data_IF_760460739545
#
_entry.id   IF_760460739545
#
_cell.length_a   1.000
_cell.length_b   1.000
_cell.length_c   1.000
_cell.angle_alpha   90.00
_cell.angle_beta   90.00
_cell.angle_gamma   90.00
#
_symmetry.space_group_name_H-M   'P 1'
#
loop_
_entity.id
_entity.type
_entity.pdbx_description
1 polymer ?
#
# COMPACT_ATOMS: atom_id res chain seq x y z
N UNK A 1 -25.21 9.07 -6.05
CA UNK A 1 -25.25 8.33 -4.84
C UNK A 1 -26.32 7.57 -4.88
N UNK A 2 -26.13 6.32 -5.03
CA UNK A 2 -26.97 5.26 -5.53
C UNK A 2 -27.23 4.44 -3.82
N UNK A 3 -28.27 5.13 -3.42
CA UNK A 3 -29.08 4.44 -1.86
C UNK A 3 -29.59 3.10 -2.61
N UNK A 4 -29.26 1.87 -1.63
CA UNK A 4 -30.17 0.73 -1.72
C UNK A 4 -30.58 0.60 0.05
N UNK A 5 -31.74 0.30 0.01
CA UNK A 5 -32.41 0.18 1.42
C UNK A 5 -33.21 -1.14 1.69
N UNK A 6 -32.76 -1.63 2.23
CA UNK A 6 -33.43 -3.50 2.47
C UNK A 6 -33.82 -3.36 3.76
N UNK A 7 -35.48 -3.89 3.91
CA UNK A 7 -36.20 -3.89 4.76
C UNK A 7 -36.52 -5.37 4.88
N UNK A 8 -36.60 -6.10 6.78
CA UNK A 8 -36.52 -7.45 7.34
C UNK A 8 -37.79 -7.44 8.11
N UNK A 9 -39.01 -7.74 8.16
CA UNK A 9 -39.64 -7.98 9.57
C UNK A 9 -40.02 -6.60 9.94
N UNK A 10 -40.04 -5.40 9.42
CA UNK A 10 -40.33 -3.74 9.49
C UNK A 10 -41.77 -4.06 8.97
N UNK A 11 -42.68 -4.40 9.62
CA UNK A 11 -43.95 -4.01 9.10
C UNK A 11 -44.88 -2.87 10.11
N UNK A 12 -45.44 -1.61 8.79
CA UNK A 12 -46.59 -0.35 9.61
C UNK A 12 -46.13 0.31 9.79
N UNK A 13 -44.75 1.31 9.24
CA UNK A 13 -45.00 2.77 9.34
C UNK A 13 -44.83 3.36 7.45
N UNK A 14 -44.96 4.39 8.06
CA UNK A 14 -45.02 4.60 5.97
C UNK A 14 -43.36 4.46 5.37
N UNK A 15 -43.65 4.10 4.39
CA UNK A 15 -42.48 4.01 3.09
C UNK A 15 -41.78 5.82 3.26
N UNK A 16 -42.65 6.42 2.97
CA UNK A 16 -41.62 7.95 2.75
C UNK A 16 -41.30 8.61 3.61
N UNK A 17 -41.89 8.45 4.92
CA UNK A 17 -40.79 9.23 6.00
C UNK A 17 -39.87 8.31 6.10
N UNK A 18 -39.80 7.26 6.11
CA UNK A 18 -38.75 6.72 6.21
C UNK A 18 -37.87 6.81 5.68
N UNK A 19 -37.77 7.12 4.14
CA UNK A 19 -36.75 7.16 3.40
C UNK A 19 -36.35 8.21 2.63
N UNK A 20 -37.41 9.66 3.66
CA UNK A 20 -37.20 11.08 3.65
C UNK A 20 -35.71 10.88 4.92
N UNK A 21 -36.24 10.36 6.08
CA UNK A 21 -35.08 10.19 7.12
C UNK A 21 -34.02 9.47 6.99
N UNK A 22 -33.86 8.74 5.80
CA UNK A 22 -32.51 8.07 5.72
C UNK A 22 -31.88 8.78 4.23
N UNK A 23 -32.57 9.37 3.66
CA UNK A 23 -32.18 10.31 2.48
C UNK A 23 -31.47 11.91 3.16
N UNK A 24 -32.63 12.53 4.40
CA UNK A 24 -31.55 13.41 5.27
C UNK A 24 -30.38 12.98 5.94
N UNK A 25 -30.74 12.08 6.65
CA UNK A 25 -29.59 11.49 7.17
C UNK A 25 -28.01 11.35 6.61
N UNK A 26 -28.31 10.56 5.47
CA UNK A 26 -27.06 10.80 4.66
C UNK A 26 -26.64 11.95 4.04
N UNK A 27 -27.42 12.57 3.35
CA UNK A 27 -27.26 14.21 3.03
C UNK A 27 -26.37 15.04 4.27
N UNK A 28 -26.65 14.63 5.15
CA UNK A 28 -26.17 15.42 6.56
C UNK A 28 -24.87 15.11 6.69
N UNK A 29 -24.55 13.46 6.52
CA UNK A 29 -23.17 13.52 7.17
C UNK A 29 -22.40 12.51 5.69
N UNK A 30 -23.49 12.34 4.81
CA UNK A 30 -22.29 12.26 3.47
C UNK A 30 -22.20 13.43 2.68
N UNK A 31 -22.75 14.72 2.72
CA UNK A 31 -22.90 15.54 1.96
C UNK A 31 -21.27 16.03 1.41
N UNK A 32 -20.85 16.21 2.49
CA UNK A 32 -19.75 16.81 2.48
C UNK A 32 -18.40 16.23 1.95
N UNK A 33 -18.67 14.76 1.64
CA UNK A 33 -17.67 13.62 0.75
C UNK A 33 -18.24 13.66 -0.42
N UNK A 34 -19.53 13.65 -0.77
CA UNK A 34 -19.89 13.51 -1.98
C UNK A 34 -19.39 15.31 -2.71
N UNK A 35 -19.85 15.91 -2.39
CA UNK A 35 -19.25 17.44 -2.87
C UNK A 35 -17.65 16.95 -3.53
N UNK A 36 -16.87 16.09 -3.09
CA UNK A 36 -15.58 15.92 -4.01
C UNK A 36 -15.33 14.74 -4.44
N UNK A 37 -16.14 13.56 -4.85
CA UNK A 37 -15.75 12.80 -5.26
C UNK A 37 -17.67 12.65 -6.35
N UNK A 38 -17.40 11.81 -7.33
CA UNK A 38 -17.94 11.63 -8.64
C UNK A 38 -19.27 10.80 -7.64
N UNK A 39 -20.39 10.93 -7.88
CA UNK A 39 -21.94 10.90 -7.31
C UNK A 39 -22.14 9.30 -7.43
N UNK A 40 -20.96 8.79 -8.62
CA UNK A 40 -21.57 7.35 -9.12
C UNK A 40 -20.77 6.14 -8.38
N UNK A 41 -19.73 6.14 -7.60
CA UNK A 41 -18.57 5.85 -7.49
C UNK A 41 -19.58 5.19 -5.99
N UNK A 42 -20.22 6.04 -5.13
CA UNK A 42 -20.48 5.49 -3.79
C UNK A 42 -21.94 4.77 -3.88
N UNK A 43 -21.85 3.81 -3.25
CA UNK A 43 -23.29 2.81 -3.41
C UNK A 43 -23.45 2.58 -1.21
N UNK A 44 -24.12 3.45 -1.05
CA UNK A 44 -25.08 3.24 0.39
C UNK A 44 -25.88 2.36 0.34
N UNK A 45 -25.94 1.10 1.01
CA UNK A 45 -26.16 -0.36 1.31
C UNK A 45 -27.00 0.26 2.82
N UNK A 46 -28.21 0.29 2.96
CA UNK A 46 -28.71 0.11 4.45
C UNK A 46 -29.69 -0.90 4.97
N UNK A 47 -29.70 -1.69 5.38
CA UNK A 47 -30.23 -3.42 5.91
C UNK A 47 -30.76 -2.89 7.28
N UNK A 48 -32.22 -2.87 7.58
CA UNK A 48 -33.26 -2.78 8.52
C UNK A 48 -33.95 -3.89 8.90
N UNK A 49 -33.34 -4.56 10.00
CA UNK A 49 -34.53 -5.15 10.53
C UNK A 49 -34.95 -5.41 11.68
N UNK A 50 -35.79 -5.96 12.24
CA UNK A 50 -36.70 -5.94 13.11
C UNK A 50 -36.77 -7.45 13.97
N UNK A 51 -36.20 -7.65 15.11
CA UNK A 51 -36.56 -8.39 15.85
C UNK A 51 -37.95 -9.18 16.48
N UNK A 52 -38.32 -9.89 16.57
CA UNK A 52 -39.79 -10.52 16.21
C UNK A 52 -39.72 -10.62 17.78
N UNK A 53 -38.61 -11.11 19.06
CA UNK A 53 -39.10 -11.87 20.36
C UNK A 53 -38.75 -10.90 21.40
N UNK A 54 -37.93 -9.86 20.88
CA UNK A 54 -37.25 -8.87 21.99
C UNK A 54 -37.77 -7.25 21.24
N UNK A 55 -38.23 -6.60 20.15
CA UNK A 55 -38.89 -5.55 20.15
C UNK A 55 -37.60 -4.07 19.41
N UNK A 56 -36.77 -5.03 19.14
CA UNK A 56 -35.36 -4.44 18.92
C UNK A 56 -35.33 -4.18 17.39
N UNK A 57 -34.54 -2.68 16.83
CA UNK A 57 -34.37 -2.85 15.72
C UNK A 57 -33.06 -3.03 15.18
N UNK A 58 -32.25 -3.60 14.08
CA UNK A 58 -31.48 -3.64 13.67
C UNK A 58 -30.57 -3.28 12.77
N UNK A 59 -29.98 -2.33 12.83
CA UNK A 59 -29.61 -1.88 11.20
C UNK A 59 -28.43 -1.69 11.03
N UNK A 60 -27.94 -2.20 9.95
CA UNK A 60 -26.76 -2.36 9.47
C UNK A 60 -26.47 -1.00 8.25
N UNK A 61 -25.39 -0.44 8.28
CA UNK A 61 -25.30 0.71 7.01
C UNK A 61 -23.59 -0.15 6.40
N UNK A 62 -23.33 -0.17 4.98
CA UNK A 62 -22.79 -0.04 4.18
C UNK A 62 -22.36 0.77 3.39
N UNK A 63 -21.34 1.52 3.16
CA UNK A 63 -21.03 2.60 2.38
C UNK A 63 -19.60 2.22 1.56
N UNK A 64 -19.74 1.40 0.25
CA UNK A 64 -18.52 1.08 -0.71
C UNK A 64 -18.39 2.66 -1.53
N UNK A 65 -16.79 2.38 -1.16
CA UNK A 65 -16.07 3.70 -1.64
C UNK A 65 -15.06 3.05 -2.66
N UNK A 66 -14.67 3.82 -3.83
CA UNK A 66 -13.86 3.12 -4.83
C UNK A 66 -12.61 2.29 -4.12
N UNK A 67 -12.29 2.85 -2.54
CA UNK A 67 -11.03 2.33 -2.11
C UNK A 67 -11.04 2.11 -0.66
N UNK A 68 -12.15 1.65 -0.37
CA UNK A 68 -12.84 1.66 1.12
C UNK A 68 -14.35 0.93 1.02
N UNK A 69 -14.53 -0.53 2.02
CA UNK A 69 -15.78 -0.33 2.01
C UNK A 69 -15.88 -0.06 3.93
N UNK A 70 -16.73 1.13 4.09
CA UNK A 70 -17.06 1.42 5.56
C UNK A 70 -18.43 0.64 5.83
N UNK A 71 -18.40 -0.06 7.26
CA UNK A 71 -19.93 -0.65 7.83
C UNK A 71 -19.77 -0.11 9.08
N UNK A 72 -21.18 0.05 9.67
CA UNK A 72 -21.98 0.28 11.09
C UNK A 72 -22.72 -0.61 10.91
N UNK A 73 -22.91 -0.67 12.25
CA UNK A 73 -24.27 -1.96 12.79
C UNK A 73 -24.60 -1.27 14.10
N UNK A 74 -25.84 -1.56 14.75
CA UNK A 74 -25.91 -1.08 16.08
C UNK A 74 -27.78 -1.75 15.99
N UNK A 75 -27.82 -1.73 17.36
CA UNK A 75 -29.21 -2.70 17.85
C UNK A 75 -29.48 -1.92 19.22
N UNK A 76 -31.08 -1.12 18.79
CA UNK A 76 -31.37 -0.64 19.96
C UNK A 76 -33.21 -0.50 19.83
N UNK A 77 -34.36 -0.59 21.02
CA UNK A 77 -35.55 -0.51 20.96
C UNK A 77 -35.55 0.64 20.05
N UNK A 78 -35.33 1.88 19.87
CA UNK A 78 -35.76 3.11 19.02
C UNK A 78 -34.95 3.39 17.83
N UNK A 79 -35.97 3.18 16.46
CA UNK A 79 -35.38 3.14 15.03
C UNK A 79 -34.78 4.73 15.26
N UNK A 80 -35.12 5.82 15.82
CA UNK A 80 -34.73 6.87 15.36
C UNK A 80 -33.01 7.04 16.04
N UNK A 81 -32.84 6.63 17.44
CA UNK A 81 -31.73 6.28 17.93
C UNK A 81 -31.16 5.23 17.19
N UNK A 82 -31.65 4.31 16.48
CA UNK A 82 -30.25 3.50 15.83
C UNK A 82 -30.10 4.11 14.66
N UNK A 83 -31.18 4.66 13.99
CA UNK A 83 -30.67 5.06 12.67
C UNK A 83 -29.23 6.35 13.46
N UNK A 84 -29.19 7.70 13.91
CA UNK A 84 -28.46 8.27 14.57
C UNK A 84 -27.20 7.86 14.58
N UNK A 85 -26.97 6.85 15.72
CA UNK A 85 -25.98 6.00 16.33
C UNK A 85 -24.84 5.68 14.90
N UNK A 86 -25.88 4.60 14.27
CA UNK A 86 -25.30 3.99 13.09
C UNK A 86 -24.78 5.15 11.95
N UNK A 87 -25.69 5.90 11.59
CA UNK A 87 -25.23 7.62 10.80
C UNK A 87 -23.98 8.55 11.04
N UNK A 88 -24.03 8.01 12.89
CA UNK A 88 -22.65 9.43 13.61
C UNK A 88 -21.76 8.60 13.39
N UNK A 89 -21.69 7.08 12.96
CA UNK A 89 -20.57 5.66 13.36
C UNK A 89 -19.97 6.01 12.37
N UNK A 90 -20.93 5.93 10.84
CA UNK A 90 -20.20 6.02 9.76
C UNK A 90 -19.54 6.91 9.43
N UNK A 91 -20.36 8.28 9.74
CA UNK A 91 -19.62 10.21 9.80
C UNK A 91 -18.18 9.44 10.17
N UNK A 92 -17.99 9.05 11.77
CA UNK A 92 -16.83 9.42 12.01
C UNK A 92 -15.90 8.26 11.47
N UNK A 93 -15.94 7.21 11.32
CA UNK A 93 -15.60 6.67 10.03
C UNK A 93 -15.21 7.10 8.99
N UNK A 94 -16.14 7.32 8.21
CA UNK A 94 -15.57 8.25 7.09
C UNK A 94 -14.81 9.66 7.52
N UNK A 95 -14.77 10.71 8.16
CA UNK A 95 -14.00 11.53 8.64
C UNK A 95 -12.39 10.89 8.95
N UNK A 96 -12.70 9.86 9.53
CA UNK A 96 -11.06 9.26 10.19
C UNK A 96 -10.52 8.75 8.65
N UNK A 97 -11.10 8.38 7.48
CA UNK A 97 -10.54 7.83 6.23
C UNK A 97 -10.39 8.61 5.45
N UNK A 98 -10.75 9.89 5.65
CA UNK A 98 -10.63 11.06 4.87
C UNK A 98 -9.52 11.92 5.00
N UNK A 99 -9.16 11.92 6.45
CA UNK A 99 -8.10 12.34 7.39
C UNK A 99 -6.78 11.41 6.89
N UNK A 100 -7.23 10.51 7.06
CA UNK A 100 -5.78 9.50 6.68
C UNK A 100 -5.83 9.56 4.84
N UNK A 101 -6.57 9.50 4.01
CA UNK A 101 -6.56 10.13 2.68
C UNK A 101 -6.22 11.76 2.22
N UNK A 102 -6.71 12.19 3.13
CA UNK A 102 -6.00 13.71 3.38
C UNK A 102 -4.33 13.66 3.48
N UNK A 103 -4.20 13.08 4.65
CA UNK A 103 -2.89 13.16 4.99
C UNK A 103 -1.98 12.19 3.85
N UNK A 104 -2.27 11.16 3.40
CA UNK A 104 -1.56 10.28 2.42
C UNK A 104 -1.44 11.54 1.31
N UNK A 105 -2.50 12.06 0.54
CA UNK A 105 -2.59 12.67 -0.48
C UNK A 105 -1.58 14.38 -0.37
N UNK A 106 -2.08 14.74 0.97
CA UNK A 106 -1.14 15.79 1.02
C UNK A 106 0.38 15.71 1.27
N UNK A 107 0.68 14.24 2.21
CA UNK A 107 2.08 13.99 2.07
C UNK A 107 3.30 13.71 0.82
N UNK A 108 2.13 12.71 -0.37
CA UNK A 108 3.03 12.46 -1.49
C UNK A 108 2.74 13.78 -2.35
N UNK A 109 2.04 14.83 -2.59
CA UNK A 109 1.98 16.06 -2.82
C UNK A 109 3.28 16.99 -2.13
N UNK A 110 3.03 16.74 -0.97
CA UNK A 110 3.83 17.24 -0.21
C UNK A 110 5.35 17.50 -0.03
N UNK A 111 5.71 15.88 -0.50
CA UNK A 111 6.76 15.69 -0.86
C UNK A 111 7.28 16.56 -2.49
N UNK A 112 6.80 16.20 -3.35
CA UNK A 112 6.92 17.35 -4.34
C UNK A 112 7.09 18.81 -4.59
N UNK A 113 6.03 19.52 -3.23
CA UNK A 113 5.91 20.74 -3.05
C UNK A 113 7.17 21.12 -1.98
N UNK A 114 7.13 20.71 -1.08
CA UNK A 114 8.77 20.69 -0.56
C UNK A 114 10.07 20.92 -1.69
N UNK A 115 10.21 19.71 -2.48
CA UNK A 115 11.25 20.09 -3.20
C UNK A 115 11.07 21.18 -4.29
N UNK A 116 9.83 21.60 -4.81
CA UNK A 116 9.59 23.00 -5.47
C UNK A 116 9.75 23.83 -4.73
N UNK A 117 9.51 24.08 -3.27
CA UNK A 117 9.45 25.10 -2.10
C UNK A 117 11.13 25.54 -2.26
N UNK A 118 11.65 24.10 -2.26
CA UNK A 118 13.28 24.03 -1.70
C UNK A 118 13.75 24.33 -3.26
N UNK A 119 13.48 23.91 -4.16
CA UNK A 119 13.98 24.96 -5.50
C UNK A 119 13.39 25.81 -5.92
N UNK A 120 13.04 26.72 -5.73
CA UNK A 120 12.12 27.72 -5.61
C UNK A 120 12.99 28.93 -4.75
N UNK A 121 13.31 28.31 -3.60
CA UNK A 121 13.98 29.08 -2.18
C UNK A 121 15.59 29.13 -2.73
N UNK A 122 15.91 28.66 -3.53
CA UNK A 122 17.35 27.86 -4.19
C UNK A 122 17.91 28.57 -4.52
N UNK A 123 17.31 30.17 -5.77
CA UNK A 123 17.35 29.90 -7.10
C UNK A 123 18.36 30.88 -7.81
N UNK A 124 19.52 31.45 -7.05
CA UNK A 124 20.80 31.96 -7.96
C UNK A 124 21.99 31.27 -7.27
N UNK A 125 22.24 30.88 -6.11
CA UNK A 125 23.95 30.44 -5.30
C UNK A 125 24.04 29.12 -5.74
N UNK A 126 23.10 28.61 -5.97
CA UNK A 126 22.90 27.25 -5.64
C UNK A 126 22.64 26.26 -7.31
N UNK A 127 22.54 26.84 -8.21
CA UNK A 127 22.05 26.48 -9.77
C UNK A 127 23.48 25.90 -10.02
N UNK A 128 25.06 26.17 -9.53
CA UNK A 128 26.03 25.48 -9.78
C UNK A 128 25.85 24.19 -9.14
N UNK A 129 26.03 24.55 -7.41
CA UNK A 129 25.50 23.40 -6.85
C UNK A 129 25.56 22.09 -7.37
N UNK A 130 23.56 22.47 -7.41
CA UNK A 130 22.44 21.88 -7.76
C UNK A 130 23.08 21.01 -9.51
N UNK A 131 23.80 21.95 -10.16
CA UNK A 131 24.49 20.68 -11.45
C UNK A 131 25.50 19.98 -11.32
N UNK A 132 26.37 20.21 -9.96
CA UNK A 132 27.63 19.31 -9.60
C UNK A 132 26.81 18.34 -8.50
N UNK A 133 25.68 18.33 -8.40
CA UNK A 133 24.92 17.54 -7.89
C UNK A 133 24.26 16.04 -8.44
N UNK A 134 23.83 17.18 -9.49
CA UNK A 134 22.98 16.21 -10.34
C UNK A 134 23.97 15.62 -11.31
N UNK A 135 25.33 16.03 -12.03
CA UNK A 135 26.29 15.06 -12.40
C UNK A 135 27.18 14.34 -11.62
N UNK A 136 26.78 14.62 -10.39
CA UNK A 136 27.39 13.27 -9.69
C UNK A 136 26.33 12.25 -9.20
N UNK A 137 24.93 12.88 -9.25
CA UNK A 137 23.93 11.58 -9.04
C UNK A 137 23.61 10.88 -10.45
N UNK A 138 23.82 11.46 -11.05
CA UNK A 138 23.05 10.81 -12.67
C UNK A 138 23.75 9.49 -13.21
N UNK A 139 25.30 9.25 -13.09
CA UNK A 139 25.36 8.04 -13.36
C UNK A 139 24.98 7.12 -12.21
N UNK A 140 24.95 7.48 -10.81
CA UNK A 140 24.61 6.23 -10.18
C UNK A 140 23.15 6.22 -10.07
N UNK A 141 21.84 6.56 -10.87
CA UNK A 141 20.75 6.42 -10.68
C UNK A 141 20.13 5.15 -11.10
N UNK A 142 20.65 4.47 -11.72
CA UNK A 142 20.14 3.02 -12.28
C UNK A 142 20.68 1.82 -11.14
N UNK A 143 21.48 2.43 -10.72
CA UNK A 143 22.11 1.28 -9.02
C UNK A 143 20.87 1.83 -8.02
N UNK A 144 20.78 3.04 -7.87
CA UNK A 144 19.58 3.33 -6.61
C UNK A 144 18.14 2.68 -7.00
N UNK A 145 18.19 2.76 -8.38
CA UNK A 145 16.62 2.54 -8.87
C UNK A 145 16.43 0.86 -8.18
N UNK A 146 17.58 0.16 -8.81
CA UNK A 146 17.83 -1.21 -8.77
C UNK A 146 18.05 -1.73 -7.29
N UNK A 147 18.44 -0.73 -6.43
CA UNK A 147 18.62 -1.53 -5.19
C UNK A 147 17.39 -0.80 -4.42
N UNK A 148 16.28 0.41 -4.91
CA UNK A 148 15.36 0.42 -4.14
C UNK A 148 14.19 -0.42 -4.72
N UNK A 149 14.15 -0.41 -5.85
CA UNK A 149 13.41 -1.54 -6.05
C UNK A 149 13.09 -3.10 -5.40
N UNK A 150 14.19 -3.36 -5.24
CA UNK A 150 14.64 -5.00 -3.66
C UNK A 150 13.91 -4.41 -3.11
N UNK A 151 14.82 -3.30 -2.16
CA UNK A 151 14.23 -3.03 -1.00
C UNK A 151 12.79 -3.00 -0.75
N UNK A 152 11.74 -2.01 -1.81
CA UNK A 152 10.50 -2.38 -1.54
C UNK A 152 9.73 -3.72 -1.55
N UNK A 153 10.40 -4.71 -2.65
CA UNK A 153 9.73 -5.82 -3.03
C UNK A 153 9.66 -6.29 -1.82
N UNK A 154 10.83 -6.56 -0.95
CA UNK A 154 11.35 -7.25 0.09
C UNK A 154 10.28 -6.72 1.11
N UNK A 155 10.63 -5.24 1.55
CA UNK A 155 9.70 -4.73 2.94
C UNK A 155 8.27 -5.15 2.58
N UNK A 156 7.61 -5.62 1.25
CA UNK A 156 6.20 -5.52 0.76
C UNK A 156 6.24 -7.04 1.03
N UNK A 157 7.24 -8.16 0.77
CA UNK A 157 6.73 -9.53 0.87
C UNK A 157 7.01 -9.68 2.25
N UNK A 158 7.57 -8.89 3.18
CA UNK A 158 7.46 -9.09 4.43
C UNK A 158 6.06 -8.66 5.18
N UNK A 159 5.07 -8.08 4.51
CA UNK A 159 3.80 -7.63 5.27
C UNK A 159 4.22 -6.42 5.68
N UNK A 160 5.64 -5.80 5.51
CA UNK A 160 6.03 -4.25 6.29
C UNK A 160 5.09 -3.13 5.82
N UNK A 161 5.30 -3.06 4.39
CA UNK A 161 4.30 -2.33 3.68
C UNK A 161 3.34 -2.57 2.50
N UNK A 162 2.43 -2.09 2.26
CA UNK A 162 1.59 -2.23 1.35
C UNK A 162 2.05 -2.44 -0.10
N UNK A 163 1.33 -3.09 -0.92
CA UNK A 163 1.57 -3.55 -2.40
C UNK A 163 1.96 -2.39 -3.05
N UNK A 164 2.53 -1.49 -4.11
CA UNK A 164 2.51 -0.61 -4.77
C UNK A 164 2.43 0.88 -3.72
N UNK A 165 2.84 0.35 -2.26
CA UNK A 165 2.77 2.11 -1.30
C UNK A 165 3.95 1.56 -0.72
N UNK A 166 5.05 2.81 -0.73
CA UNK A 166 5.03 3.61 -1.52
C UNK A 166 5.70 3.05 -3.20
N UNK A 167 5.78 3.70 -3.88
CA UNK A 167 6.06 3.68 -5.41
C UNK A 167 7.44 4.04 -5.46
N UNK A 168 8.19 2.97 -5.99
CA UNK A 168 9.79 3.44 -6.07
C UNK A 168 10.40 4.69 -6.66
N UNK A 169 9.54 5.37 -7.69
CA UNK A 169 9.95 6.82 -7.64
C UNK A 169 9.82 8.00 -6.54
N UNK A 170 8.70 7.47 -5.73
CA UNK A 170 8.61 8.31 -4.57
C UNK A 170 10.06 8.23 -3.92
N UNK A 171 10.27 7.25 -3.33
CA UNK A 171 11.04 6.65 -2.41
C UNK A 171 12.49 7.31 -3.44
N UNK A 172 12.93 7.17 -4.36
CA UNK A 172 14.21 7.65 -5.17
C UNK A 172 14.14 9.16 -4.80
N UNK A 173 12.97 10.15 -4.91
CA UNK A 173 12.67 11.45 -5.00
C UNK A 173 12.85 11.86 -3.93
N UNK A 174 12.65 10.96 -2.60
CA UNK A 174 12.62 11.54 -1.42
C UNK A 174 14.18 11.18 -0.85
N UNK A 175 14.93 10.48 -1.50
CA UNK A 175 16.43 9.95 -1.39
C UNK A 175 17.07 10.92 -1.90
N UNK A 176 16.70 11.38 -2.76
CA UNK A 176 17.43 12.21 -3.26
C UNK A 176 17.13 13.77 -3.00
N UNK A 177 16.06 14.06 -2.50
CA UNK A 177 15.73 15.68 -1.76
C UNK A 177 16.76 15.44 -0.72
N UNK A 178 16.80 14.13 -0.15
CA UNK A 178 17.62 14.58 1.26
C UNK A 178 18.70 14.35 1.36
N UNK A 179 19.30 13.58 0.31
CA UNK A 179 20.59 13.54 -0.32
C UNK A 179 20.96 15.37 -0.94
N UNK A 180 20.26 16.26 -1.34
CA UNK A 180 20.61 17.19 -2.00
C UNK A 180 20.43 18.18 -0.71
N UNK A 181 19.78 18.43 0.16
CA UNK A 181 19.81 18.60 1.45
C UNK A 181 20.93 18.64 2.52
N UNK A 182 21.55 17.27 2.36
CA UNK A 182 22.57 16.89 3.30
C UNK A 182 23.94 16.96 2.66
N UNK A 183 24.19 17.46 0.67
CA UNK A 183 25.20 17.76 0.45
C UNK A 183 26.63 17.89 1.40
N UNK A 184 26.45 19.47 1.35
CA UNK A 184 27.89 19.64 2.30
C UNK A 184 27.80 19.25 3.32
N UNK A 185 26.93 18.39 4.10
CA UNK A 185 27.14 17.69 5.62
C UNK A 185 27.53 15.98 4.81
N UNK A 186 27.97 15.28 3.98
CA UNK A 186 28.25 14.10 3.42
C UNK A 186 29.61 13.82 4.05
N UNK A 187 29.28 12.53 4.18
CA UNK A 187 30.30 11.98 5.01
C UNK A 187 31.90 11.90 4.00
N UNK A 188 32.61 12.52 4.16
CA UNK A 188 33.83 11.97 3.34
C UNK A 188 34.37 10.70 3.44
N UNK A 189 34.15 9.56 4.01
CA UNK A 189 34.47 8.35 3.70
C UNK A 189 33.63 7.62 3.08
N UNK A 190 32.45 8.08 2.90
CA UNK A 190 31.75 6.97 2.21
C UNK A 190 31.68 7.41 0.76
N UNK A 191 31.79 6.86 -0.13
CA UNK A 191 31.56 6.63 -1.74
C UNK A 191 30.40 7.33 -1.93
N UNK A 192 29.77 7.96 -2.78
CA UNK A 192 28.81 8.44 -3.29
C UNK A 192 27.05 7.63 -3.13
N UNK A 193 27.40 6.86 -3.80
CA UNK A 193 26.33 5.65 -3.89
C UNK A 193 25.94 4.92 -2.43
N UNK A 194 27.02 4.91 -2.31
CA UNK A 194 26.77 4.07 -0.56
C UNK A 194 26.29 5.14 0.17
N UNK A 195 26.45 6.68 0.06
CA UNK A 195 25.99 7.41 1.04
C UNK A 195 23.90 7.69 0.58
N UNK A 196 24.27 7.07 -0.58
CA UNK A 196 22.81 7.53 -1.10
C UNK A 196 22.03 6.15 -0.97
N UNK A 197 22.86 4.82 -0.59
CA UNK A 197 22.09 3.47 -0.41
C UNK A 197 21.53 3.87 1.41
N UNK A 198 22.45 4.41 2.28
CA UNK A 198 22.30 4.80 3.36
C UNK A 198 20.78 5.72 3.81
N UNK A 199 20.89 6.79 2.76
CA UNK A 199 19.70 7.65 2.67
C UNK A 199 18.39 6.85 2.59
N UNK A 200 18.63 5.97 1.71
CA UNK A 200 17.20 5.35 1.41
C UNK A 200 17.03 4.21 2.56
N UNK A 201 17.83 3.42 2.92
CA UNK A 201 17.49 2.42 4.27
C UNK A 201 16.89 2.99 5.05
N UNK A 202 17.18 4.71 5.56
CA UNK A 202 17.02 5.21 6.66
C UNK A 202 15.33 5.99 6.63
N UNK A 203 15.14 6.24 5.13
CA UNK A 203 14.08 6.64 4.96
C UNK A 203 13.13 6.04 5.23
N UNK A 204 13.27 4.40 4.16
CA UNK A 204 12.29 3.14 4.39
C UNK A 204 12.21 2.81 5.95
N UNK A 205 12.74 2.77 6.46
CA UNK A 205 12.87 2.03 8.35
C UNK A 205 12.14 3.39 8.89
N UNK A 206 12.46 4.83 8.39
CA UNK A 206 11.34 5.62 9.35
C UNK A 206 9.83 5.48 8.68
N UNK A 207 9.52 5.23 7.57
CA UNK A 207 8.21 4.74 6.85
C UNK A 207 7.84 3.83 7.11
N UNK A 208 8.27 2.39 7.40
CA UNK A 208 7.54 1.47 8.23
C UNK A 208 7.27 1.60 9.64
N UNK A 209 8.38 2.43 10.09
CA UNK A 209 8.27 2.14 12.27
C UNK A 209 7.18 3.49 11.56
N UNK A 210 6.87 4.12 11.45
CA UNK A 210 5.11 4.95 11.13
C UNK A 210 4.35 4.43 10.95
N UNK A 211 3.91 3.79 9.55
CA UNK A 211 3.16 3.01 9.36
C UNK A 211 2.68 1.81 10.30
N UNK A 212 3.88 1.43 11.13
CA UNK A 212 3.33 0.36 12.39
C UNK A 212 2.76 1.07 13.48
N UNK A 213 3.19 2.32 13.86
CA UNK A 213 2.77 3.16 14.61
C UNK A 213 1.31 3.49 14.13
N UNK A 214 1.30 3.80 13.21
CA UNK A 214 -0.34 3.91 12.41
C UNK A 214 -1.33 2.76 12.28
N UNK A 215 -0.51 1.55 12.21
CA UNK A 215 -1.11 0.43 12.01
C UNK A 215 -1.85 0.23 13.45
N UNK A 216 -0.94 0.09 14.37
CA UNK A 216 -0.80 0.04 15.61
C UNK A 216 -2.31 0.65 16.19
N UNK A 217 -3.53 1.41 15.77
CA UNK A 217 -4.43 1.78 16.10
C UNK A 217 -5.95 1.02 15.86
N UNK A 218 -5.28 -0.56 16.45
CA UNK A 218 -6.98 -1.53 16.53
C UNK A 218 -7.57 -1.88 15.02
N UNK A 219 -7.11 -2.61 14.15
CA UNK A 219 -8.06 -3.84 13.41
C UNK A 219 -8.58 -4.94 14.28
N UNK A 220 -9.78 -4.52 14.26
CA UNK A 220 -10.92 -6.07 15.01
C UNK A 220 -10.81 -7.31 14.01
N UNK A 221 -9.69 -8.80 15.02
CA UNK A 221 -9.70 -9.77 14.05
C UNK A 221 -10.86 -10.24 14.22
N UNK A 222 -12.06 -10.06 14.60
CA UNK A 222 -12.85 -10.35 14.73
C UNK A 222 -13.89 -10.47 13.19
N UNK A 223 -13.70 -9.49 12.83
CA UNK A 223 -14.49 -9.02 11.46
C UNK A 223 -13.76 -10.07 9.92
N UNK A 224 -15.09 -11.07 9.85
CA UNK A 224 -14.70 -12.11 8.96
C UNK A 224 -14.14 -11.30 7.80
N UNK A 225 -13.16 -11.69 7.64
CA UNK A 225 -12.90 -11.83 5.36
C UNK A 225 -14.20 -12.04 5.02
N UNK A 226 -14.95 -11.25 3.78
CA UNK A 226 -15.72 -11.56 3.39
C UNK A 226 -14.88 -12.68 2.02
N UNK A 227 -15.00 -13.30 2.00
CA UNK A 227 -15.12 -14.57 0.96
C UNK A 227 -16.01 -14.41 -0.03
N UNK A 228 -15.34 -13.70 -1.17
CA UNK A 228 -15.62 -13.25 -2.27
C UNK A 228 -16.44 -14.25 -3.07
N UNK A 229 -17.68 -14.80 -2.83
CA UNK A 229 -18.27 -15.71 -3.11
C UNK A 229 -18.76 -14.70 -4.86
N UNK A 230 -18.32 -15.21 -5.73
CA UNK A 230 -18.93 -15.19 -7.45
C UNK A 230 -20.20 -15.40 -7.49
N UNK A 231 -21.20 -15.50 -6.72
CA UNK A 231 -22.59 -15.50 -6.70
C UNK A 231 -22.83 -15.57 -8.19
N UNK A 232 -23.31 -16.13 -8.74
CA UNK A 232 -23.90 -15.68 -10.55
C UNK A 232 -25.47 -15.21 -9.80
N UNK A 233 -25.86 -13.92 -10.85
CA UNK A 233 -26.72 -13.76 -10.59
C UNK A 233 -27.56 -14.47 -12.13
N UNK A 234 -29.25 -15.13 -11.22
CA UNK A 234 -29.54 -15.41 -12.76
C UNK A 234 -30.09 -14.36 -13.45
N UNK A 235 -29.93 -14.52 -14.65
CA UNK A 235 -30.41 -13.67 -15.65
C UNK A 235 -29.63 -14.72 -17.18
N UNK A 236 -30.25 -15.81 -17.19
CA UNK A 236 -29.99 -16.87 -18.26
C UNK A 236 -31.40 -15.75 -19.64
N UNK A 237 -30.85 -14.99 -20.08
CA UNK A 237 -30.70 -15.27 -21.43
C UNK A 237 -29.92 -14.46 -22.36
N UNK A 238 -29.09 -13.19 -22.00
CA UNK A 238 -28.51 -13.04 -22.93
C UNK A 238 -26.75 -12.28 -22.43
N UNK A 239 -26.49 -13.30 -21.63
CA UNK A 239 -25.13 -13.92 -21.48
C UNK A 239 -23.98 -14.73 -22.24
N UNK A 240 -24.73 -15.14 -23.41
CA UNK A 240 -24.03 -15.88 -24.13
C UNK A 240 -23.14 -15.35 -25.27
N UNK A 241 -23.33 -14.04 -25.78
CA UNK A 241 -22.88 -13.38 -26.87
C UNK A 241 -22.05 -12.62 -26.73
N UNK A 242 -21.33 -12.30 -25.52
CA UNK A 242 -20.20 -11.81 -25.01
C UNK A 242 -18.88 -12.01 -25.17
N UNK A 243 -18.79 -13.33 -25.48
CA UNK A 243 -17.66 -14.06 -25.80
C UNK A 243 -17.60 -14.75 -27.59
N UNK A 244 -18.12 -14.07 -28.34
CA UNK A 244 -18.37 -14.08 -29.32
C UNK A 244 -17.70 -13.18 -30.61
N UNK A 245 -15.63 -12.75 -30.27
CA UNK A 245 -15.55 -12.20 -31.47
C UNK A 245 -15.02 -13.15 -32.94
N UNK A 246 -15.81 -12.73 -33.63
CA UNK A 246 -15.68 -12.99 -34.81
C UNK A 246 -14.14 -12.96 -35.53
N UNK A 247 -13.10 -13.76 -35.77
CA UNK A 247 -11.93 -14.20 -36.46
C UNK A 247 -11.11 -13.22 -35.96
N UNK A 248 -10.26 -13.17 -34.95
CA UNK A 248 -9.11 -12.26 -35.12
C UNK A 248 -8.42 -12.20 -36.87
N UNK A 249 -8.08 -10.60 -36.98
CA UNK A 249 -7.50 -10.68 -37.89
C UNK A 249 -5.96 -10.00 -37.75
N UNK A 250 -5.14 -11.05 -38.09
CA UNK A 250 -3.78 -10.48 -38.22
C UNK A 250 -3.46 -9.64 -38.52
N UNK A 251 -2.74 -9.12 -37.21
CA UNK A 251 -2.05 -7.84 -37.15
C UNK A 251 -0.69 -8.34 -37.19
N UNK A 252 -0.02 -6.78 -37.19
CA UNK A 252 1.27 -6.53 -37.49
C UNK A 252 2.20 -7.37 -36.27
N UNK A 253 1.24 -6.40 -35.60
CA UNK A 253 2.06 -7.30 -33.79
C UNK A 253 1.86 -8.76 -33.71
N UNK A 254 0.93 -9.30 -34.40
CA UNK A 254 1.11 -10.73 -33.86
C UNK A 254 1.91 -11.85 -34.96
N UNK A 255 3.13 -10.83 -35.77
CA UNK A 255 3.95 -11.15 -36.30
C UNK A 255 5.42 -10.91 -35.56
N UNK A 256 5.39 -9.97 -34.44
CA UNK A 256 6.31 -10.03 -33.76
C UNK A 256 6.50 -11.02 -32.83
N UNK A 257 7.97 -11.19 -32.73
CA UNK A 257 8.22 -12.40 -32.14
C UNK A 257 8.31 -12.08 -30.10
N UNK A 258 7.40 -12.50 -29.50
CA UNK A 258 7.48 -12.49 -27.96
C UNK A 258 8.52 -12.86 -27.52
N UNK A 259 9.08 -11.61 -26.83
CA UNK A 259 10.24 -11.68 -26.31
C UNK A 259 10.82 -13.38 -25.49
N UNK A 260 11.99 -13.97 -25.70
CA UNK A 260 12.43 -15.45 -25.66
C UNK A 260 11.94 -15.72 -24.25
N UNK A 261 11.19 -14.90 -23.14
CA UNK A 261 11.01 -15.33 -21.89
C UNK A 261 9.48 -16.00 -21.79
N UNK A 262 9.69 -17.40 -21.90
CA UNK A 262 8.26 -17.86 -21.61
C UNK A 262 7.01 -17.81 -20.63
N UNK A 263 5.67 -17.07 -20.47
CA UNK A 263 5.10 -17.47 -19.36
C UNK A 263 5.31 -18.11 -18.16
N UNK A 264 5.93 -19.59 -18.50
CA UNK A 264 6.83 -20.47 -17.78
C UNK A 264 8.08 -19.70 -16.77
N UNK A 265 8.66 -19.41 -17.06
CA UNK A 265 9.84 -18.65 -17.08
C UNK A 265 9.24 -17.36 -15.92
N UNK A 266 8.62 -16.25 -16.70
CA UNK A 266 8.31 -15.53 -15.96
C UNK A 266 7.89 -16.05 -14.38
N UNK A 267 6.62 -16.91 -14.59
CA UNK A 267 6.44 -17.34 -13.56
C UNK A 267 6.98 -18.02 -12.66
N UNK A 268 7.75 -18.67 -12.75
CA UNK A 268 9.32 -19.21 -12.47
C UNK A 268 10.17 -18.26 -11.54
N UNK A 269 10.59 -17.57 -12.15
CA UNK A 269 11.14 -16.46 -11.89
C UNK A 269 10.67 -15.24 -10.79
N UNK A 270 9.12 -15.30 -10.86
CA UNK A 270 8.05 -14.67 -10.16
C UNK A 270 8.35 -15.27 -8.44
N UNK A 271 8.05 -16.72 -9.07
CA UNK A 271 7.45 -17.84 -7.66
C UNK A 271 9.29 -17.89 -6.90
N UNK A 272 10.54 -17.67 -7.44
CA UNK A 272 11.90 -17.80 -6.97
C UNK A 272 11.74 -16.31 -6.53
N UNK A 273 11.79 -15.48 -7.14
CA UNK A 273 12.01 -14.20 -6.38
C UNK A 273 11.19 -13.60 -5.18
N UNK A 274 10.23 -14.20 -4.49
CA UNK A 274 9.32 -14.64 -3.92
C UNK A 274 9.79 -15.45 -2.56
N UNK A 275 10.24 -16.27 -3.06
CA UNK A 275 10.91 -17.44 -1.86
C UNK A 275 12.41 -16.70 -1.51
N UNK A 276 13.03 -16.42 -2.18
CA UNK A 276 14.16 -15.38 -2.04
C UNK A 276 13.70 -14.35 -1.25
N UNK A 277 12.58 -13.50 -1.15
CA UNK A 277 12.23 -12.40 -0.43
C UNK A 277 11.90 -13.24 0.95
N UNK A 278 11.16 -14.18 1.27
CA UNK A 278 10.57 -14.76 2.40
C UNK A 278 11.80 -15.19 2.92
N UNK A 279 12.88 -16.18 2.37
CA UNK A 279 14.06 -16.61 3.10
C UNK A 279 14.94 -14.73 3.91
N UNK A 280 14.84 -13.97 2.98
CA UNK A 280 15.34 -12.51 3.43
C UNK A 280 15.05 -12.09 4.38
N UNK A 281 13.59 -12.13 4.11
CA UNK A 281 12.78 -11.80 5.68
C UNK A 281 12.70 -12.34 7.16
N UNK A 282 13.28 -13.64 7.00
CA UNK A 282 13.58 -13.90 8.15
C UNK A 282 14.64 -14.29 9.12
N UNK A 283 15.74 -12.96 8.08
CA UNK A 283 17.02 -12.64 8.71
C UNK A 283 16.26 -11.55 10.02
N UNK A 284 17.35 -11.72 11.00
CA UNK A 284 17.69 -9.93 11.52
C UNK A 284 18.11 -9.23 10.22
N UNK A 285 16.98 -8.10 11.13
CA UNK A 285 17.51 -6.77 10.19
C UNK A 285 19.11 -6.34 9.90
N UNK A 286 20.10 -6.29 10.97
CA UNK A 286 21.54 -6.29 10.48
C UNK A 286 22.05 -7.47 9.73
N UNK A 287 21.90 -8.55 9.62
CA UNK A 287 22.20 -9.84 8.98
C UNK A 287 21.90 -8.94 7.46
N UNK A 288 20.48 -9.21 7.39
CA UNK A 288 19.46 -8.40 6.01
C UNK A 288 19.97 -7.49 4.98
N UNK A 289 20.30 -6.43 6.19
CA UNK A 289 21.08 -5.31 5.63
C UNK A 289 22.39 -5.49 5.29
N UNK A 290 23.52 -6.53 5.68
CA UNK A 290 24.81 -6.90 5.74
C UNK A 290 24.42 -7.48 4.22
N UNK A 291 24.00 -8.53 4.10
CA UNK A 291 24.08 -9.72 3.15
C UNK A 291 23.37 -8.42 1.60
N UNK A 292 22.07 -7.84 1.87
CA UNK A 292 21.79 -6.98 0.80
C UNK A 292 23.43 -6.15 0.02
N UNK A 293 23.89 -5.65 1.03
CA UNK A 293 24.82 -4.72 0.52
C UNK A 293 26.21 -5.12 -0.13
N UNK A 294 26.94 -6.29 0.81
CA UNK A 294 27.66 -6.94 0.70
C UNK A 294 27.68 -8.51 -0.46
N UNK A 295 26.66 -8.70 -0.85
CA UNK A 295 26.29 -10.03 -1.68
C UNK A 295 25.35 -9.73 -2.94
N UNK A 296 24.45 -8.45 -2.61
CA UNK A 296 23.83 -8.05 -3.90
C UNK A 296 24.56 -6.84 -4.74
N UNK A 297 24.71 -6.04 -3.50
CA UNK A 297 25.33 -4.80 -4.62
C UNK A 297 27.21 -5.13 -4.47
N UNK A 298 27.95 -6.39 -4.24
CA UNK A 298 29.15 -5.90 -4.28
C UNK A 298 29.92 -5.32 -3.26
N UNK A 299 29.43 -4.54 -2.36
CA UNK A 299 30.33 -3.71 -1.62
C UNK A 299 31.15 -4.36 -0.76
N UNK A 300 32.52 -3.99 -0.35
CA UNK A 300 33.25 -4.78 0.80
C UNK A 300 32.72 -4.41 2.02
N UNK A 301 32.94 -5.38 3.18
CA UNK A 301 33.05 -5.10 4.27
C UNK A 301 33.14 -3.74 4.98
N UNK A 302 33.84 -3.09 4.46
CA UNK A 302 34.33 -2.09 5.20
C UNK A 302 33.03 -0.88 4.79
N UNK A 303 32.86 -0.49 3.53
CA UNK A 303 32.20 0.08 2.79
C UNK A 303 30.80 -0.23 3.56
N UNK A 304 30.01 -1.50 3.41
CA UNK A 304 29.17 -1.75 4.17
C UNK A 304 28.37 -1.20 5.42
N UNK A 305 29.98 -1.43 5.92
CA UNK A 305 29.90 -1.33 7.64
C UNK A 305 29.14 0.63 7.90
N UNK A 306 30.49 0.89 6.77
CA UNK A 306 30.11 2.57 6.99
C UNK A 306 29.11 2.89 6.59
N UNK A 307 28.29 2.48 5.59
CA UNK A 307 26.56 2.97 4.79
C UNK A 307 25.63 2.46 6.28
N UNK A 308 26.00 1.62 6.86
CA UNK A 308 25.16 0.85 7.84
C UNK A 308 25.65 1.80 9.24
N UNK A 309 26.35 2.50 9.24
CA UNK A 309 26.72 3.34 10.62
C UNK A 309 27.56 2.17 12.16
N UNK A 310 28.22 1.32 11.83
CA UNK A 310 28.78 0.05 12.25
C UNK A 310 29.89 -0.09 11.92
N UNK A 311 30.78 -1.20 12.85
CA UNK A 311 32.06 -1.61 13.37
C UNK A 311 32.29 -2.76 11.52
N UNK A 312 33.49 -2.84 11.32
CA UNK A 312 33.60 -3.78 9.90
C UNK A 312 33.10 -5.54 10.35
N UNK A 313 33.63 -5.57 11.78
CA UNK A 313 33.78 -6.82 12.52
C UNK A 313 32.39 -7.35 12.49
N UNK A 314 31.22 -6.10 12.84
CA UNK A 314 30.05 -6.76 13.33
C UNK A 314 29.19 -7.30 11.68
N UNK A 315 29.42 -6.89 10.77
CA UNK A 315 29.19 -6.92 9.41
C UNK A 315 29.76 -8.18 9.05
N UNK A 316 30.99 -8.46 9.22
CA UNK A 316 31.82 -9.48 8.96
C UNK A 316 30.88 -11.00 10.10
N UNK A 317 30.78 -10.95 11.10
CA UNK A 317 30.11 -11.61 11.78
C UNK A 317 28.86 -11.35 11.20
N UNK A 318 28.06 -10.65 10.88
CA UNK A 318 26.69 -10.76 10.68
C UNK A 318 26.57 -11.07 9.39
N UNK A 319 27.59 -11.37 8.42
CA UNK A 319 27.69 -12.72 7.24
C UNK A 319 27.51 -13.78 7.61
N UNK A 320 28.59 -14.07 8.80
CA UNK A 320 28.98 -15.31 9.22
C UNK A 320 27.43 -16.09 9.39
N UNK A 321 27.15 -15.44 10.55
CA UNK A 321 25.49 -15.78 10.93
C UNK A 321 24.18 -15.82 9.55
N UNK A 322 24.40 -15.22 9.13
CA UNK A 322 23.36 -15.40 7.68
C UNK A 322 23.73 -16.49 6.82
N UNK A 323 24.94 -16.48 6.58
CA UNK A 323 25.64 -17.84 5.35
C UNK A 323 25.03 -19.27 6.50
N UNK A 324 25.06 -19.12 7.32
CA UNK A 324 25.23 -20.41 8.40
C UNK A 324 23.77 -20.28 8.41
N UNK A 325 22.53 -19.27 9.07
CA UNK A 325 21.12 -19.55 8.86
C UNK A 325 20.49 -20.06 7.10
N UNK A 326 20.92 -19.02 6.50
CA UNK A 326 20.59 -19.58 5.09
C UNK A 326 20.91 -21.17 4.49
N UNK A 327 22.27 -21.44 4.88
CA UNK A 327 22.28 -23.21 4.46
C UNK A 327 21.86 -23.84 5.58
N UNK A 328 20.92 -23.92 6.78
CA UNK A 328 20.46 -24.27 7.66
C UNK A 328 18.80 -24.69 7.00
N UNK A 329 18.71 -23.50 6.49
CA UNK A 329 16.86 -23.44 6.28
C UNK A 329 16.72 -23.57 4.49
N UNK A 330 18.15 -23.63 3.73
CA UNK A 330 17.94 -24.30 2.29
C UNK A 330 18.25 -25.57 3.01
N UNK A 331 18.99 -26.08 3.61
CA UNK A 331 18.41 -27.98 3.90
C UNK A 331 17.47 -28.18 4.63
N UNK A 332 16.54 -27.44 5.24
CA UNK A 332 15.38 -28.26 5.93
C UNK A 332 14.11 -27.53 4.42
N UNK A 333 14.28 -27.27 3.69
CA UNK A 333 13.40 -26.83 2.39
C UNK A 333 13.65 -27.55 1.25
N UNK A 334 14.98 -28.63 1.38
CA UNK A 334 15.15 -29.63 0.28
C UNK A 334 14.98 -30.56 0.87
N UNK A 335 15.31 -31.12 2.39
CA UNK A 335 14.99 -32.10 2.87
C UNK A 335 13.33 -32.71 3.06
N UNK A 336 12.23 -31.61 3.52
CA UNK A 336 10.73 -31.66 3.29
C UNK A 336 10.08 -31.92 2.01
N UNK A 337 11.32 -31.84 1.34
CA UNK A 337 10.94 -32.35 -0.51
C UNK A 337 11.20 -33.92 -1.14
N UNK A 338 11.41 -34.26 -0.14
CA UNK A 338 12.37 -35.80 0.26
C UNK A 338 10.84 -36.58 0.86
#
# INVERSE_FOLDING_TARGET
>A
MKTAVCYRNVSTLWPAERESLIDKLAIRYLRRYLLHNPPDLARLRVALERSGHRGHYRTRLRLALPRAILACAYTSPDLSKVLDHVFVGLGRQLEHHRAQMRQDSWRRKGRRTGLRQLMAALDERREAEFTLFRDLVRPLLPALQRFTQRQLARLQACGDLAPGDPVADEVIDEALARACEQLPQRPRRLEPLQWLYQITIDFLAEEVARRQRDAGRFVSLESRVPIQSHEAEEGEDEIVFEYWQPDEVLRLEDLVPAPDETPEDAASAKEMRQLVNTLLADLPTPWRRAVALCRIEALSPAAAAQALGTREQDVVTWLAHADAFLKAKLVECMGARL
#
